data_IF_929551573353
#
_entry.id   IF_929551573353
#
_cell.length_a   1.000
_cell.length_b   1.000
_cell.length_c   1.000
_cell.angle_alpha   90.00
_cell.angle_beta   90.00
_cell.angle_gamma   90.00
#
_symmetry.space_group_name_H-M   'P 1'
#
loop_
_entity.id
_entity.type
_entity.pdbx_description
1 polymer ?
#
# COMPACT_ATOMS: atom_id res chain seq x y z
N UNK A 1 -39.94 -22.38 30.28
CA UNK A 1 -38.90 -22.54 30.07
C UNK A 1 -38.76 -22.86 28.67
N UNK A 2 -38.45 -22.39 27.35
CA UNK A 2 -38.75 -23.12 26.39
C UNK A 2 -37.05 -23.73 25.56
N UNK A 3 -36.62 -24.81 26.36
CA UNK A 3 -35.65 -25.54 25.73
C UNK A 3 -35.26 -25.11 24.46
N UNK A 4 -35.71 -25.47 23.52
CA UNK A 4 -35.89 -24.48 21.81
C UNK A 4 -35.31 -23.61 21.80
N UNK A 5 -35.71 -22.59 21.95
CA UNK A 5 -35.61 -21.20 22.54
C UNK A 5 -33.56 -20.91 22.66
N UNK A 6 -33.63 -21.66 23.34
CA UNK A 6 -32.59 -21.63 24.74
C UNK A 6 -31.33 -22.13 23.22
N UNK A 7 -31.35 -22.66 22.82
CA UNK A 7 -30.31 -23.67 22.04
C UNK A 7 -30.36 -22.87 20.53
N UNK A 8 -31.59 -22.07 20.08
CA UNK A 8 -31.53 -21.49 18.85
C UNK A 8 -30.60 -20.12 19.26
N UNK A 9 -31.18 -19.78 20.21
CA UNK A 9 -29.83 -18.38 20.80
C UNK A 9 -28.79 -18.71 20.86
N UNK A 10 -28.60 -19.78 21.80
CA UNK A 10 -26.97 -19.75 21.88
C UNK A 10 -26.37 -20.49 20.56
N UNK A 11 -27.00 -20.66 19.51
CA UNK A 11 -26.76 -21.14 18.12
C UNK A 11 -26.56 -20.08 17.57
N UNK A 12 -27.42 -18.96 17.50
CA UNK A 12 -27.49 -18.20 16.99
C UNK A 12 -26.27 -16.56 17.44
N UNK A 13 -26.26 -17.10 18.60
CA UNK A 13 -24.70 -16.14 19.12
C UNK A 13 -23.97 -16.66 18.56
N UNK A 14 -23.56 -18.13 18.60
CA UNK A 14 -22.06 -18.55 17.79
C UNK A 14 -22.03 -18.35 16.30
N UNK A 15 -23.26 -18.04 15.94
CA UNK A 15 -23.51 -18.24 14.05
C UNK A 15 -22.53 -16.39 13.70
N UNK A 16 -23.44 -15.73 15.03
CA UNK A 16 -22.85 -13.97 14.82
C UNK A 16 -21.55 -13.67 14.73
N UNK A 17 -21.12 -14.44 15.90
CA UNK A 17 -19.58 -14.17 16.37
C UNK A 17 -18.92 -14.92 15.19
N UNK A 18 -18.85 -16.06 14.25
CA UNK A 18 -18.16 -16.32 13.11
C UNK A 18 -18.70 -15.82 12.18
N UNK A 19 -19.72 -15.40 11.94
CA UNK A 19 -19.87 -13.55 10.75
C UNK A 19 -19.09 -12.59 11.76
N UNK A 20 -18.90 -12.77 12.27
CA UNK A 20 -17.88 -10.83 12.63
C UNK A 20 -19.06 -10.05 13.42
N UNK A 21 -20.03 -10.58 13.53
CA UNK A 21 -21.28 -9.47 14.00
C UNK A 21 -21.41 -9.89 15.26
N UNK A 22 -20.43 -9.36 16.68
CA UNK A 22 -19.90 -9.67 18.16
C UNK A 22 -20.87 -8.61 18.81
N UNK A 23 -21.35 -7.65 18.32
CA UNK A 23 -22.08 -6.63 18.71
C UNK A 23 -23.68 -7.45 19.50
N UNK A 24 -24.22 -8.43 18.14
CA UNK A 24 -25.07 -9.08 17.93
C UNK A 24 -25.24 -10.27 18.58
N UNK A 25 -23.69 -11.11 18.76
CA UNK A 25 -23.42 -12.18 19.05
C UNK A 25 -23.54 -12.06 20.77
N UNK A 26 -22.91 -10.94 21.56
CA UNK A 26 -22.91 -10.75 22.61
C UNK A 26 -24.20 -10.41 23.08
N UNK A 27 -25.89 -9.86 22.72
CA UNK A 27 -26.77 -9.36 23.04
C UNK A 27 -27.11 -11.09 23.19
N UNK A 28 -27.17 -12.04 21.97
CA UNK A 28 -27.97 -13.05 22.12
C UNK A 28 -26.94 -13.90 23.05
N UNK A 29 -26.13 -14.36 23.65
CA UNK A 29 -25.11 -14.77 24.87
C UNK A 29 -25.77 -14.21 25.99
N UNK A 30 -25.67 -12.98 26.35
CA UNK A 30 -26.14 -12.56 27.34
C UNK A 30 -27.62 -12.73 27.87
N UNK A 31 -28.52 -12.95 26.91
CA UNK A 31 -30.05 -13.25 26.87
C UNK A 31 -30.29 -14.74 27.33
N UNK A 32 -29.44 -15.64 27.12
CA UNK A 32 -29.17 -16.97 26.82
C UNK A 32 -28.90 -16.85 28.41
N UNK A 33 -27.66 -16.50 28.87
CA UNK A 33 -27.11 -16.59 30.43
C UNK A 33 -28.40 -16.07 31.34
N UNK A 34 -28.58 -15.09 31.23
CA UNK A 34 -29.99 -14.59 31.74
C UNK A 34 -30.85 -16.02 31.94
N UNK A 35 -31.41 -16.34 30.71
CA UNK A 35 -33.28 -17.27 31.16
C UNK A 35 -32.16 -18.64 32.12
N UNK A 36 -31.33 -19.24 31.43
CA UNK A 36 -30.29 -20.16 32.16
C UNK A 36 -30.29 -19.83 33.71
N UNK A 37 -29.93 -18.54 33.91
CA UNK A 37 -30.11 -18.00 35.09
C UNK A 37 -31.13 -17.87 36.40
N UNK A 38 -32.22 -17.54 35.85
CA UNK A 38 -33.47 -17.64 35.65
C UNK A 38 -33.72 -19.20 35.76
N UNK A 39 -33.94 -20.09 35.45
CA UNK A 39 -34.13 -21.35 35.60
C UNK A 39 -33.73 -22.28 36.62
N UNK A 40 -31.94 -22.14 36.80
CA UNK A 40 -31.22 -22.57 37.99
C UNK A 40 -32.19 -22.12 39.44
N UNK A 41 -32.69 -20.81 39.31
CA UNK A 41 -33.43 -20.47 40.62
C UNK A 41 -34.70 -21.26 40.86
N UNK A 42 -35.36 -21.38 39.77
CA UNK A 42 -36.34 -22.62 39.88
C UNK A 42 -36.16 -24.05 40.16
N UNK A 43 -34.91 -24.70 39.67
CA UNK A 43 -34.76 -25.96 39.80
C UNK A 43 -34.87 -26.61 41.07
N UNK A 44 -35.31 -27.53 41.44
CA UNK A 44 -35.06 -27.70 42.89
C UNK A 44 -34.23 -29.17 43.43
N UNK A 45 -34.05 -29.80 41.96
CA UNK A 45 -33.72 -30.80 42.12
C UNK A 45 -31.32 -30.35 42.08
N UNK A 46 -30.54 -30.76 42.67
CA UNK A 46 -29.04 -30.34 43.03
C UNK A 46 -28.34 -30.75 41.55
N UNK A 47 -28.90 -32.38 41.06
CA UNK A 47 -28.18 -32.82 40.57
C UNK A 47 -28.25 -32.25 38.66
N UNK A 48 -29.33 -32.06 38.50
CA UNK A 48 -29.92 -31.24 37.51
C UNK A 48 -29.89 -29.30 37.34
N UNK A 49 -29.74 -29.00 38.43
CA UNK A 49 -29.25 -27.75 39.29
C UNK A 49 -27.62 -27.44 38.37
N UNK A 50 -26.53 -28.61 39.08
CA UNK A 50 -25.31 -28.70 38.75
C UNK A 50 -25.20 -28.84 37.04
N UNK A 51 -25.84 -29.70 36.63
CA UNK A 51 -25.94 -29.54 34.97
C UNK A 51 -25.52 -28.27 34.54
N UNK A 52 -26.77 -27.48 34.78
CA UNK A 52 -27.25 -26.21 34.29
C UNK A 52 -26.40 -25.13 34.72
N UNK A 53 -25.82 -25.21 35.91
CA UNK A 53 -24.60 -23.96 36.05
C UNK A 53 -23.15 -24.40 35.56
N UNK A 54 -23.23 -25.87 34.73
CA UNK A 54 -22.11 -25.96 33.96
C UNK A 54 -21.94 -25.29 32.91
N UNK A 55 -23.23 -25.42 32.20
CA UNK A 55 -23.51 -25.53 30.94
C UNK A 55 -23.77 -23.59 30.57
N UNK A 56 -23.99 -22.81 31.78
CA UNK A 56 -24.13 -21.53 31.86
C UNK A 56 -22.53 -21.32 32.53
N UNK A 57 -21.24 -21.88 32.96
CA UNK A 57 -20.08 -21.38 32.83
C UNK A 57 -19.84 -21.85 31.29
N UNK A 58 -19.61 -22.64 30.42
CA UNK A 58 -18.96 -22.87 29.20
C UNK A 58 -19.39 -21.88 28.34
N UNK A 59 -20.92 -21.11 28.20
CA UNK A 59 -21.27 -19.80 27.90
C UNK A 59 -21.13 -18.64 27.98
N UNK A 60 -20.64 -18.34 29.63
CA UNK A 60 -19.97 -17.16 30.10
C UNK A 60 -18.56 -17.33 29.71
N UNK A 61 -17.55 -18.75 29.49
CA UNK A 61 -16.38 -18.09 28.35
C UNK A 61 -16.34 -18.01 27.10
N UNK A 62 -17.34 -18.42 26.31
CA UNK A 62 -18.01 -18.16 25.34
C UNK A 62 -17.95 -16.27 25.36
N UNK A 63 -18.58 -16.12 25.87
CA UNK A 63 -19.21 -14.35 26.12
C UNK A 63 -17.84 -13.60 26.61
N UNK A 64 -17.07 -14.37 27.41
CA UNK A 64 -15.84 -13.50 27.50
C UNK A 64 -14.81 -13.52 26.54
N UNK A 65 -14.77 -14.40 25.64
CA UNK A 65 -14.15 -14.84 24.26
C UNK A 65 -14.35 -13.63 23.23
N UNK A 66 -15.94 -13.41 22.86
CA UNK A 66 -16.37 -12.38 21.92
C UNK A 66 -16.12 -11.22 22.42
N UNK A 67 -16.26 -11.10 23.94
CA UNK A 67 -16.16 -9.76 24.55
C UNK A 67 -14.05 -8.99 24.59
N UNK A 68 -13.59 -10.25 24.49
CA UNK A 68 -12.03 -9.80 24.30
C UNK A 68 -11.89 -9.31 22.87
N UNK A 69 -12.54 -10.17 21.71
CA UNK A 69 -12.30 -9.82 20.50
C UNK A 69 -12.87 -8.45 20.44
N UNK A 70 -13.68 -7.83 20.80
CA UNK A 70 -15.18 -6.40 20.49
C UNK A 70 -14.24 -5.68 21.47
N UNK A 71 -12.57 -5.51 22.73
CA UNK A 71 -12.08 -5.23 23.17
C UNK A 71 -10.79 -4.96 22.49
N UNK A 72 -10.57 -5.71 21.51
CA UNK A 72 -9.18 -5.74 21.16
C UNK A 72 -9.67 -4.92 19.25
N UNK A 73 -11.02 -4.96 19.44
CA UNK A 73 -11.05 -4.20 18.03
C UNK A 73 -11.26 -2.33 18.45
N UNK A 74 -11.71 -2.23 19.63
CA UNK A 74 -11.98 -1.06 20.55
C UNK A 74 -10.25 -0.45 20.26
N UNK A 75 -9.71 -1.22 20.86
CA UNK A 75 -7.84 -0.61 20.90
C UNK A 75 -7.50 -0.44 19.30
N UNK A 76 -7.96 -0.97 18.64
CA UNK A 76 -7.55 -0.28 16.54
C UNK A 76 -8.26 0.95 17.04
N UNK A 77 -9.18 1.12 17.26
CA UNK A 77 -10.40 2.57 17.13
C UNK A 77 -9.52 3.73 18.29
N UNK A 78 -8.79 3.82 19.05
CA UNK A 78 -8.23 4.65 19.87
C UNK A 78 -6.91 5.46 19.37
N UNK A 79 -6.60 4.35 18.73
CA UNK A 79 -5.64 5.16 17.80
C UNK A 79 -5.79 6.35 16.97
N UNK A 80 -6.82 7.57 17.37
CA UNK A 80 -7.20 8.61 16.78
C UNK A 80 -5.97 9.46 17.42
N UNK A 81 -5.44 10.47 16.17
CA UNK A 81 -4.34 11.42 16.83
C UNK A 81 -5.66 12.74 17.79
N UNK A 82 -5.04 13.81 17.99
CA UNK A 82 -5.76 14.97 19.09
C UNK A 82 -7.06 15.74 17.81
N UNK A 83 -7.98 15.53 18.19
CA UNK A 83 -8.97 16.63 17.41
C UNK A 83 -8.45 17.84 17.18
N UNK A 84 -7.97 18.52 15.94
CA UNK A 84 -8.13 19.80 15.34
C UNK A 84 -9.50 20.12 15.45
N UNK A 85 -9.76 21.49 16.11
CA UNK A 85 -11.17 21.98 15.92
C UNK A 85 -11.36 22.14 14.82
N UNK A 86 -12.05 20.60 13.94
CA UNK A 86 -13.00 21.33 12.61
C UNK A 86 -14.25 21.61 13.15
N UNK A 87 -14.40 23.02 12.84
CA UNK A 87 -15.61 24.12 12.55
C UNK A 87 -16.47 23.33 11.46
N UNK A 88 -17.30 22.26 11.84
CA UNK A 88 -18.51 22.43 10.86
C UNK A 88 -19.48 23.31 10.17
N UNK A 89 -18.82 23.22 9.35
CA UNK A 89 -19.98 24.25 7.79
C UNK A 89 -20.23 23.08 7.13
N UNK A 90 -21.46 22.77 7.21
CA UNK A 90 -22.30 21.51 6.47
C UNK A 90 -22.30 22.54 5.03
N UNK A 91 -21.34 22.20 4.20
CA UNK A 91 -21.27 22.01 2.82
C UNK A 91 -21.40 20.49 2.23
N UNK A 92 -22.59 19.88 1.30
CA UNK A 92 -22.08 18.63 0.92
C UNK A 92 -21.13 18.46 -0.14
N UNK A 93 -19.92 17.74 0.00
CA UNK A 93 -18.54 17.61 -0.57
C UNK A 93 -19.43 17.48 -2.52
N UNK A 94 -19.03 18.49 -2.87
CA UNK A 94 -19.54 18.94 -4.13
C UNK A 94 -17.90 18.37 -4.95
N UNK A 95 -17.60 17.25 -5.84
CA UNK A 95 -17.25 16.73 -6.70
C UNK A 95 -16.65 17.64 -7.66
N UNK A 96 -15.52 18.34 -7.95
CA UNK A 96 -14.62 19.15 -8.52
C UNK A 96 -14.69 18.43 -10.16
N UNK A 97 -15.51 17.06 -10.61
CA UNK A 97 -15.51 16.70 -11.70
C UNK A 97 -16.72 16.82 -12.15
N UNK A 98 -18.10 17.39 -11.62
CA UNK A 98 -19.18 17.26 -11.51
C UNK A 98 -20.00 18.46 -12.54
N UNK A 99 -19.67 18.73 -13.61
CA UNK A 99 -20.40 19.97 -14.07
C UNK A 99 -21.92 20.26 -13.72
N UNK A 100 -22.41 20.76 -12.82
CA UNK A 100 -23.79 21.28 -12.96
C UNK A 100 -24.61 22.07 -13.89
N UNK A 101 -25.74 21.74 -14.13
CA UNK A 101 -26.53 21.83 -15.38
C UNK A 101 -26.81 23.66 -15.59
N UNK A 102 -26.48 24.04 -16.88
CA UNK A 102 -26.41 25.55 -16.76
C UNK A 102 -27.42 26.41 -16.82
N UNK A 103 -27.59 27.38 -15.80
CA UNK A 103 -28.23 28.22 -14.82
C UNK A 103 -28.90 28.91 -16.24
N UNK A 104 -30.22 28.95 -16.15
CA UNK A 104 -31.35 30.26 -17.08
C UNK A 104 -30.84 31.34 -17.04
N UNK A 105 -30.96 32.11 -18.31
CA UNK A 105 -30.23 33.44 -18.47
C UNK A 105 -30.58 34.35 -17.36
N UNK A 106 -31.58 34.69 -17.09
CA UNK A 106 -32.89 35.11 -16.28
C UNK A 106 -31.99 35.78 -14.80
N UNK A 107 -31.30 35.01 -13.86
CA UNK A 107 -30.11 35.37 -12.86
C UNK A 107 -29.13 35.80 -12.68
N UNK A 108 -28.16 35.89 -13.54
CA UNK A 108 -27.06 36.38 -13.95
C UNK A 108 -26.82 38.44 -13.57
N UNK A 109 -26.57 38.53 -11.97
CA UNK A 109 -26.41 39.89 -11.43
C UNK A 109 -25.20 40.06 -12.41
N UNK A 110 -24.70 41.37 -12.95
CA UNK A 110 -23.59 41.96 -13.37
C UNK A 110 -22.48 42.22 -12.21
N UNK A 111 -21.13 41.90 -12.70
CA UNK A 111 -19.94 41.82 -11.94
C UNK A 111 -19.50 43.33 -11.57
N UNK A 112 -19.14 43.60 -10.55
CA UNK A 112 -18.58 44.67 -9.98
C UNK A 112 -16.59 44.56 -10.50
N UNK A 113 -16.17 45.32 -11.61
CA UNK A 113 -14.94 45.71 -11.81
C UNK A 113 -14.39 46.25 -10.67
N UNK A 114 -13.30 45.58 -10.01
CA UNK A 114 -12.33 46.50 -9.43
C UNK A 114 -11.35 47.17 -9.76
N UNK A 115 -11.42 48.54 -10.56
CA UNK A 115 -9.96 48.99 -11.05
C UNK A 115 -8.86 49.29 -9.76
N UNK A 116 -7.51 49.32 -10.22
CA UNK A 116 -6.63 49.38 -9.74
C UNK A 116 -6.10 50.48 -10.34
N UNK A 117 -5.79 51.76 -9.54
CA UNK A 117 -5.84 52.59 -9.59
C UNK A 117 -4.38 52.68 -10.20
N UNK A 118 -4.20 53.66 -11.48
CA UNK A 118 -2.45 54.06 -11.81
C UNK A 118 -2.53 55.88 -12.15
N UNK A 119 -1.82 56.49 -11.36
CA UNK A 119 -2.46 58.06 -11.51
C UNK A 119 -1.82 58.72 -13.14
N UNK A 120 -2.86 59.27 -13.59
CA UNK A 120 -2.69 60.55 -14.44
C UNK A 120 -3.78 61.88 -13.81
N UNK A 121 -2.44 63.19 -13.63
CA UNK A 121 -3.62 64.35 -14.12
C UNK A 121 -3.73 65.00 -15.16
N UNK A 122 -5.14 65.92 -15.13
CA UNK A 122 -4.68 67.18 -15.85
C UNK A 122 -5.50 68.16 -15.32
N UNK A 123 -5.32 69.27 -14.66
CA UNK A 123 -6.10 70.52 -14.92
C UNK A 123 -6.89 71.06 -15.08
N UNK A 124 -7.60 72.18 -13.43
CA UNK A 124 -8.53 73.06 -13.40
C UNK A 124 -9.73 73.25 -14.21
N UNK A 125 -10.70 73.94 -13.31
CA UNK A 125 -11.72 75.15 -13.16
C UNK A 125 -12.15 75.29 -12.19
N UNK A 126 -12.29 76.10 -10.92
CA UNK A 126 -13.17 76.77 -10.38
C UNK A 126 -14.90 76.74 -10.35
N UNK A 127 -14.93 76.47 -8.83
CA UNK A 127 -15.49 77.20 -7.68
C UNK A 127 -17.21 78.13 -7.92
N UNK A 128 -17.96 78.47 -6.69
CA UNK A 128 -17.71 78.02 -5.45
C UNK A 128 -19.73 78.11 -4.80
N UNK A 129 -19.36 77.50 -3.59
CA UNK A 129 -20.51 78.07 -2.90
C UNK A 129 -20.95 77.05 -2.12
N UNK A 130 -21.64 77.10 -0.90
CA UNK A 130 -20.91 77.66 0.83
C UNK A 130 -21.72 77.34 1.97
N UNK A 131 -21.32 77.68 3.24
CA UNK A 131 -21.68 77.38 4.28
C UNK A 131 -22.25 76.60 5.04
N UNK A 132 -22.21 76.38 6.49
CA UNK A 132 -21.71 76.89 7.69
C UNK A 132 -21.40 76.30 8.93
N UNK A 133 -20.87 77.06 10.41
CA UNK A 133 -21.32 76.73 11.07
C UNK A 133 -20.58 75.53 12.52
N UNK A 134 -19.51 75.88 13.27
CA UNK A 134 -19.05 75.09 14.15
C UNK A 134 -19.88 75.11 15.51
N UNK A 135 -19.28 75.24 16.75
CA UNK A 135 -18.55 75.09 17.44
C UNK A 135 -17.40 74.43 18.46
N UNK A 136 -16.68 73.85 19.32
CA UNK A 136 -15.64 74.09 19.66
C UNK A 136 -15.68 73.79 21.48
N UNK A 137 -15.01 73.23 22.00
CA UNK A 137 -14.51 73.36 23.13
C UNK A 137 -13.82 71.62 24.23
N UNK A 138 -12.65 72.03 24.13
CA UNK A 138 -12.09 72.59 25.40
C UNK A 138 -12.13 71.56 26.86
N UNK A 139 -11.23 71.20 27.51
CA UNK A 139 -9.83 71.06 27.68
C UNK A 139 -9.38 70.19 28.96
N UNK A 140 -8.29 69.91 29.10
CA UNK A 140 -7.19 69.52 29.78
C UNK A 140 -7.35 69.23 31.57
N UNK A 141 -6.31 69.17 32.39
CA UNK A 141 -4.52 68.92 32.27
C UNK A 141 -4.26 67.63 33.28
N UNK A 142 -2.72 67.22 32.88
CA UNK A 142 -2.01 66.89 34.13
C UNK A 142 -1.97 65.20 35.38
N UNK A 143 -0.94 64.83 35.28
CA UNK A 143 0.40 65.22 36.04
C UNK A 143 1.32 63.62 35.62
N UNK A 144 2.76 63.67 35.38
CA UNK A 144 3.78 63.05 35.84
C UNK A 144 4.02 61.96 35.53
N UNK A 145 5.17 61.04 35.50
CA UNK A 145 6.89 61.73 35.33
C UNK A 145 7.44 60.30 34.90
N UNK A 146 8.25 60.71 33.76
CA UNK A 146 10.02 60.49 33.39
C UNK A 146 10.22 59.55 33.29
N UNK A 147 10.61 58.94 31.74
CA UNK A 147 11.83 58.67 31.07
C UNK A 147 13.31 58.94 31.56
N UNK A 148 14.03 58.17 31.09
CA UNK A 148 14.34 57.09 29.55
C UNK A 148 15.64 56.35 29.78
N UNK A 149 16.39 56.07 29.19
CA UNK A 149 17.46 55.94 27.99
C UNK A 149 18.62 54.98 28.61
N UNK A 150 19.55 54.85 27.35
CA UNK A 150 20.43 53.68 26.80
C UNK A 150 21.94 54.22 26.42
N UNK A 151 22.57 52.60 26.07
CA UNK A 151 23.67 53.12 25.00
C UNK A 151 25.37 52.82 26.47
N UNK A 152 26.06 51.91 25.51
CA UNK A 152 27.33 52.37 25.15
C UNK A 152 27.95 50.95 24.84
N UNK A 153 28.90 51.37 23.66
CA UNK A 153 29.50 50.40 23.25
C UNK A 153 30.48 49.65 24.07
N UNK A 154 31.57 48.65 24.16
CA UNK A 154 32.41 48.24 22.84
C UNK A 154 32.95 47.15 22.66
N UNK A 155 33.63 46.71 21.53
CA UNK A 155 34.83 46.31 21.02
C UNK A 155 35.54 44.95 21.34
N UNK A 156 36.52 43.93 20.41
CA UNK A 156 36.94 43.28 20.18
C UNK A 156 37.09 41.74 20.75
N UNK A 157 37.09 40.68 20.12
CA UNK A 157 38.52 40.21 19.33
C UNK A 157 38.42 39.29 18.00
N UNK A 158 39.29 39.39 17.17
CA UNK A 158 39.02 38.31 16.11
C UNK A 158 40.06 37.18 15.97
N UNK A 159 39.80 36.17 15.42
CA UNK A 159 41.03 35.23 14.76
C UNK A 159 40.29 34.98 13.27
N UNK A 160 40.96 34.83 12.48
CA UNK A 160 41.19 34.28 11.13
C UNK A 160 42.08 33.03 11.80
N UNK A 161 42.57 32.39 10.17
CA UNK A 161 43.55 32.14 9.40
C UNK A 161 43.38 30.82 9.12
N UNK A 162 43.38 30.06 7.59
CA UNK A 162 43.24 30.99 6.40
C UNK A 162 43.23 29.56 5.12
N UNK A 163 42.75 29.91 3.83
CA UNK A 163 43.10 28.87 2.84
C UNK A 163 44.31 28.19 2.37
N UNK A 164 43.57 26.96 2.55
CA UNK A 164 44.41 25.94 0.94
C UNK A 164 44.43 24.53 0.76
N UNK A 165 43.98 24.23 -0.15
CA UNK A 165 44.32 22.98 -0.45
C UNK A 165 43.70 22.41 -1.95
N UNK A 166 44.22 22.26 -2.90
CA UNK A 166 43.36 22.30 -4.40
C UNK A 166 44.50 20.75 -4.93
N UNK A 167 43.26 19.84 -5.56
CA UNK A 167 43.56 18.52 -5.97
C UNK A 167 44.39 17.38 -5.72
N UNK A 168 43.49 16.46 -5.47
CA UNK A 168 43.87 15.06 -6.53
C UNK A 168 42.33 14.64 -6.92
N UNK A 169 42.49 14.18 -8.60
CA UNK A 169 41.23 13.50 -9.14
C UNK A 169 41.74 11.59 -8.94
N UNK A 170 40.93 11.17 -8.32
CA UNK A 170 40.85 9.80 -8.35
C UNK A 170 39.70 8.91 -8.20
N UNK A 171 39.51 8.42 -9.52
CA UNK A 171 38.03 8.04 -10.08
C UNK A 171 37.27 6.86 -8.72
N UNK A 172 36.31 7.08 -8.21
CA UNK A 172 35.66 6.12 -7.54
C UNK A 172 34.30 6.38 -7.23
N UNK A 173 33.55 5.34 -8.30
CA UNK A 173 32.20 5.52 -8.20
C UNK A 173 31.06 5.79 -6.89
N UNK A 174 30.70 6.98 -7.07
CA UNK A 174 30.12 7.32 -5.83
C UNK A 174 28.77 6.15 -6.21
N UNK A 175 28.19 5.02 -5.27
CA UNK A 175 27.33 4.68 -5.53
C UNK A 175 25.66 5.73 -4.88
N UNK A 176 24.99 5.55 -5.72
CA UNK A 176 23.85 6.69 -5.40
C UNK A 176 22.83 6.34 -4.10
N UNK A 177 23.62 7.41 -3.25
CA UNK A 177 22.80 7.15 -2.25
C UNK A 177 21.66 7.43 -2.52
N UNK A 178 20.35 6.62 -2.12
CA UNK A 178 19.35 7.46 -2.26
C UNK A 178 18.78 8.40 -1.22
N UNK A 179 18.07 9.06 -1.91
CA UNK A 179 17.74 10.58 -0.89
C UNK A 179 16.93 10.06 0.17
N UNK A 180 17.30 9.95 1.42
CA UNK A 180 16.76 9.64 2.74
C UNK A 180 15.39 10.71 2.89
N UNK A 181 14.60 9.89 3.21
CA UNK A 181 13.06 10.49 3.52
C UNK A 181 13.18 11.41 4.67
N UNK A 182 13.17 12.96 4.62
CA UNK A 182 13.45 13.75 5.54
C UNK A 182 11.79 13.98 6.72
N UNK A 183 11.86 12.63 7.47
CA UNK A 183 11.08 12.44 8.47
C UNK A 183 10.41 13.39 9.12
N UNK A 184 10.88 14.55 9.28
CA UNK A 184 10.37 16.16 10.08
C UNK A 184 8.97 16.52 9.62
N UNK A 185 7.93 15.38 10.95
CA UNK A 185 7.16 15.76 11.34
C UNK A 185 5.82 14.59 10.99
N UNK A 186 7.03 13.37 10.80
CA UNK A 186 6.11 12.12 11.19
C UNK A 186 6.99 11.41 12.26
N UNK A 187 6.12 10.09 12.84
CA UNK A 187 6.82 9.55 13.68
C UNK A 187 8.06 8.58 13.31
N UNK A 188 9.31 8.96 13.38
CA UNK A 188 10.56 8.15 12.98
C UNK A 188 11.04 6.63 13.34
N UNK A 189 9.76 6.18 14.22
CA UNK A 189 10.14 4.88 13.94
C UNK A 189 9.06 4.20 13.18
N UNK A 190 8.20 5.04 13.10
CA UNK A 190 7.49 4.30 11.36
C UNK A 190 8.01 4.38 10.12
N UNK A 191 8.66 5.56 9.90
CA UNK A 191 9.29 6.03 8.89
C UNK A 191 10.24 5.01 8.97
N UNK A 192 10.89 4.72 9.83
CA UNK A 192 12.21 3.39 9.81
C UNK A 192 11.41 2.04 9.86
N UNK A 193 10.43 1.68 10.30
CA UNK A 193 10.09 0.11 10.07
C UNK A 193 9.26 0.12 8.36
N UNK A 194 9.37 1.05 7.64
CA UNK A 194 8.59 1.19 5.99
C UNK A 194 9.94 1.43 5.32
N UNK A 195 10.88 2.06 6.13
CA UNK A 195 12.16 2.00 4.70
C UNK A 195 13.37 0.25 4.57
N UNK A 196 12.69 0.18 6.31
CA UNK A 196 13.54 -0.96 6.52
C UNK A 196 12.91 -2.52 5.71
N UNK A 197 11.21 -2.40 5.79
CA UNK A 197 10.39 -3.44 5.53
C UNK A 197 10.34 -3.08 3.62
N UNK A 198 10.14 -2.17 3.25
CA UNK A 198 9.49 -1.85 1.87
C UNK A 198 10.59 -1.29 0.65
N UNK A 199 11.44 -0.78 1.43
CA UNK A 199 12.66 -0.18 0.06
C UNK A 199 13.39 -0.82 0.51
N UNK A 200 13.27 -2.01 -0.92
CA UNK A 200 14.11 -3.30 -1.48
C UNK A 200 14.95 -2.86 -2.22
N UNK A 201 16.13 -3.25 -1.54
CA UNK A 201 17.17 -2.89 -2.37
C UNK A 201 17.45 -3.23 -3.26
N UNK A 202 17.73 -2.44 -4.28
CA UNK A 202 17.36 -2.26 -6.45
C UNK A 202 17.35 -4.13 -6.41
N UNK A 203 16.86 -4.83 -6.60
CA UNK A 203 16.75 -6.06 -7.22
C UNK A 203 17.26 -6.01 -8.52
N UNK A 204 18.26 -6.07 -8.90
CA UNK A 204 18.98 -5.68 -10.63
C UNK A 204 18.39 -6.12 -11.99
N UNK A 205 17.01 -6.59 -11.96
CA UNK A 205 16.23 -7.07 -12.46
C UNK A 205 16.01 -6.83 -13.88
N UNK A 206 16.34 -7.26 -14.61
CA UNK A 206 16.42 -6.53 -16.11
C UNK A 206 15.19 -7.36 -17.11
N UNK A 207 15.08 -6.72 -17.81
CA UNK A 207 13.62 -7.17 -18.58
C UNK A 207 14.50 -8.38 -19.50
N UNK A 208 15.19 -8.83 -20.00
CA UNK A 208 16.33 -9.68 -20.08
C UNK A 208 15.82 -10.81 -19.11
N UNK A 209 15.81 -10.66 -17.90
CA UNK A 209 16.17 -12.00 -17.29
C UNK A 209 14.53 -12.53 -17.00
N UNK A 210 13.65 -12.00 -17.65
CA UNK A 210 11.91 -12.45 -17.81
C UNK A 210 12.35 -12.91 -18.91
N UNK A 211 11.75 -14.64 -18.82
CA UNK A 211 11.71 -15.21 -19.91
C UNK A 211 10.05 -14.81 -20.29
N UNK A 212 9.60 -15.11 -21.77
CA UNK A 212 8.34 -14.65 -22.38
C UNK A 212 7.72 -13.32 -21.83
N UNK A 213 5.97 -13.44 -22.38
CA UNK A 213 5.48 -12.58 -21.80
C UNK A 213 5.92 -10.94 -22.60
N UNK A 214 6.00 -11.03 -23.75
CA UNK A 214 6.44 -9.77 -25.00
C UNK A 214 5.54 -9.00 -24.84
N UNK A 215 3.66 -9.39 -24.94
CA UNK A 215 3.09 -7.99 -24.91
C UNK A 215 2.30 -7.71 -23.78
N UNK A 216 2.66 -8.66 -22.49
CA UNK A 216 2.94 -7.59 -21.10
C UNK A 216 3.86 -6.71 -20.45
N UNK A 217 4.99 -6.81 -21.12
CA UNK A 217 6.65 -6.40 -21.03
C UNK A 217 6.16 -4.77 -21.81
N UNK A 218 5.48 -5.03 -23.62
CA UNK A 218 5.23 -3.74 -23.76
C UNK A 218 4.47 -3.04 -23.38
N UNK A 219 3.10 -3.68 -22.89
CA UNK A 219 2.08 -2.62 -22.12
C UNK A 219 2.66 -2.33 -21.00
N UNK A 220 3.66 -2.57 -20.16
CA UNK A 220 4.15 -1.96 -19.01
C UNK A 220 5.02 -1.31 -19.14
N UNK A 221 5.67 -1.30 -20.50
CA UNK A 221 6.59 -0.47 -20.56
C UNK A 221 5.73 0.78 -21.18
N UNK A 222 4.93 0.87 -22.19
CA UNK A 222 4.18 1.76 -22.20
C UNK A 222 3.15 2.36 -21.13
N UNK A 223 3.16 1.54 -20.41
CA UNK A 223 1.92 2.44 -19.13
C UNK A 223 2.84 2.69 -17.97
N UNK A 224 4.28 2.44 -17.74
CA UNK A 224 4.95 3.00 -16.81
C UNK A 224 6.42 3.83 -17.30
N UNK A 225 7.08 3.02 -18.48
CA UNK A 225 8.10 4.07 -18.69
C UNK A 225 8.35 5.04 -19.96
N UNK A 226 6.89 5.14 -20.98
CA UNK A 226 6.73 5.86 -22.16
C UNK A 226 6.23 7.55 -21.16
N UNK A 227 5.58 7.13 -20.24
CA UNK A 227 5.23 8.73 -19.38
C UNK A 227 6.82 9.10 -18.74
N UNK A 228 7.31 8.01 -18.20
CA UNK A 228 8.60 8.72 -17.74
C UNK A 228 9.57 9.29 -18.71
N UNK A 229 9.67 8.84 -19.62
CA UNK A 229 10.40 9.08 -21.42
C UNK A 229 10.21 10.48 -21.89
N UNK A 230 8.63 10.83 -21.72
CA UNK A 230 7.95 11.68 -22.80
C UNK A 230 6.99 12.52 -21.96
N UNK A 231 7.04 12.91 -20.59
CA UNK A 231 6.45 13.91 -19.99
C UNK A 231 5.59 14.51 -20.42
N UNK A 232 5.99 15.22 -21.62
CA UNK A 232 5.05 16.37 -22.55
C UNK A 232 4.33 15.81 -23.05
N UNK A 233 4.25 14.38 -23.70
CA UNK A 233 3.54 13.79 -24.50
C UNK A 233 2.05 13.00 -23.69
N UNK A 234 2.40 12.91 -22.51
CA UNK A 234 1.69 12.37 -21.56
C UNK A 234 0.45 13.43 -20.56
N UNK A 235 0.60 14.53 -21.33
CA UNK A 235 -0.67 15.47 -20.53
C UNK A 235 -2.36 15.87 -20.90
N UNK A 236 -2.80 15.93 -19.91
CA UNK A 236 -4.33 16.69 -20.04
C UNK A 236 -5.03 14.62 -20.26
N UNK A 237 -5.90 14.31 -21.36
CA UNK A 237 -6.29 12.83 -21.40
C UNK A 237 -5.76 11.73 -21.51
N UNK A 238 -4.19 12.16 -21.76
CA UNK A 238 -2.76 10.75 -21.91
C UNK A 238 -2.14 10.71 -20.55
N UNK A 239 -2.79 11.34 -19.61
CA UNK A 239 -1.91 11.44 -18.00
C UNK A 239 -1.75 9.56 -17.76
N UNK A 240 -0.59 8.93 -17.26
CA UNK A 240 -0.95 7.87 -16.79
C UNK A 240 -1.93 7.55 -15.73
N UNK A 241 -2.68 5.93 -15.58
CA UNK A 241 -2.97 5.68 -15.37
C UNK A 241 -2.94 5.95 -13.46
N UNK A 242 -4.19 6.49 -12.99
CA UNK A 242 -3.74 7.30 -11.30
C UNK A 242 -2.06 7.15 -10.80
N UNK A 243 -1.33 8.04 -11.18
CA UNK A 243 -0.84 8.16 -10.33
C UNK A 243 -0.96 9.62 -9.55
N UNK A 244 -0.84 10.07 -8.17
CA UNK A 244 -1.46 10.69 -7.77
C UNK A 244 -0.38 12.10 -8.06
N UNK A 245 -0.53 12.69 -8.45
CA UNK A 245 0.31 13.93 -9.02
C UNK A 245 -0.59 15.15 -9.38
N UNK A 246 -0.87 15.94 -8.09
CA UNK A 246 -1.85 17.16 -8.66
C UNK A 246 -1.84 17.92 -9.95
N UNK A 247 -3.08 18.09 -10.32
CA UNK A 247 -2.71 19.04 -12.06
C UNK A 247 -2.75 20.12 -11.45
N UNK A 248 -1.27 20.51 -11.03
CA UNK A 248 -0.97 21.87 -10.98
C UNK A 248 0.21 22.09 -11.71
N UNK A 249 0.30 23.07 -12.99
CA UNK A 249 1.25 23.40 -13.61
C UNK A 249 2.59 23.69 -13.35
N UNK A 250 2.99 23.16 -11.98
CA UNK A 250 4.50 23.40 -11.37
C UNK A 250 4.90 22.42 -10.27
N UNK A 251 4.72 21.23 -10.89
CA UNK A 251 4.60 20.03 -9.74
C UNK A 251 5.95 19.49 -10.80
N UNK A 252 7.13 19.41 -9.78
CA UNK A 252 8.45 18.89 -10.37
C UNK A 252 8.03 17.50 -10.67
N UNK A 253 8.70 17.54 -12.18
CA UNK A 253 8.63 15.81 -12.65
C UNK A 253 9.44 15.01 -11.59
N UNK A 254 10.50 15.24 -10.96
CA UNK A 254 10.84 14.18 -9.60
C UNK A 254 9.69 13.54 -8.49
N UNK A 255 8.61 14.18 -8.84
CA UNK A 255 7.29 13.47 -7.69
C UNK A 255 6.64 13.00 -8.55
N UNK A 256 6.62 12.03 -9.27
CA UNK A 256 6.07 10.85 -9.92
C UNK A 256 6.02 9.92 -8.95
N UNK A 257 4.79 9.85 -8.48
CA UNK A 257 4.39 8.35 -7.49
C UNK A 257 3.13 7.35 -8.78
N UNK A 258 3.54 6.04 -8.48
CA UNK A 258 3.22 5.13 -9.63
C UNK A 258 2.71 4.07 -8.36
N UNK A 259 1.37 3.63 -8.99
CA UNK A 259 1.23 2.21 -7.89
C UNK A 259 0.75 0.99 -8.56
N UNK A 260 1.32 0.12 -8.88
CA UNK A 260 1.61 -1.41 -9.80
C UNK A 260 0.80 -2.20 -8.31
N UNK A 261 -0.20 -2.97 -8.85
CA UNK A 261 -0.91 -3.90 -8.06
C UNK A 261 -0.81 -5.39 -8.65
N UNK A 262 -0.70 -6.20 -8.14
CA UNK A 262 -0.74 -8.29 -8.75
C UNK A 262 -1.87 -8.59 -7.69
N UNK A 263 -2.31 -9.48 -8.52
CA UNK A 263 -3.57 -10.20 -7.26
C UNK A 263 -3.71 -11.67 -8.19
N UNK A 264 -3.92 -12.49 -7.54
CA UNK A 264 -4.37 -13.98 -8.21
C UNK A 264 -5.94 -14.28 -8.22
N UNK A 265 -6.57 -13.12 -7.55
CA UNK A 265 -8.39 -13.21 -7.43
C UNK A 265 -8.78 -12.04 -7.55
N UNK A 266 -8.59 -11.69 -9.01
CA UNK A 266 -9.39 -10.33 -9.49
C UNK A 266 -10.84 -10.46 -9.65
N UNK A 267 -11.65 -11.22 -9.63
CA UNK A 267 -13.19 -11.40 -8.70
C UNK A 267 -13.09 -11.18 -7.64
N UNK A 268 -12.61 -10.97 -6.71
CA UNK A 268 -12.73 -10.24 -5.04
C UNK A 268 -12.27 -9.20 -5.20
N UNK A 269 -11.98 -8.51 -5.74
CA UNK A 269 -11.91 -6.55 -6.00
C UNK A 269 -12.92 -5.91 -6.31
N UNK A 270 -13.03 -5.12 -5.30
CA UNK A 270 -14.17 -4.37 -4.99
C UNK A 270 -14.41 -3.30 -6.54
N UNK A 271 -15.51 -2.98 -6.29
CA UNK A 271 -15.88 -2.40 -7.66
C UNK A 271 -14.95 -0.69 -7.48
N UNK A 272 -14.89 -0.28 -6.34
CA UNK A 272 -14.20 1.28 -5.89
C UNK A 272 -12.56 1.06 -6.46
N UNK A 273 -11.76 -0.48 -5.94
CA UNK A 273 -10.39 -0.31 -6.18
C UNK A 273 -10.18 -0.93 -7.66
N UNK A 274 -11.09 -1.75 -8.50
CA UNK A 274 -11.01 -1.49 -10.21
C UNK A 274 -11.30 -0.55 -10.76
N UNK A 275 -12.59 0.54 -10.66
CA UNK A 275 -12.20 1.98 -11.02
C UNK A 275 -10.93 2.67 -11.14
N UNK A 276 -10.28 2.52 -10.05
CA UNK A 276 -8.73 3.19 -9.92
C UNK A 276 -7.17 2.38 -10.48
N UNK A 277 -7.87 0.84 -10.72
CA UNK A 277 -6.95 0.08 -11.21
C UNK A 277 -7.10 0.11 -12.81
N UNK A 278 -7.24 1.09 -13.72
CA UNK A 278 -7.63 1.51 -15.28
C UNK A 278 -6.80 0.23 -16.24
N UNK A 279 -6.03 0.17 -15.80
CA UNK A 279 -4.91 -0.75 -17.09
C UNK A 279 -4.64 -2.20 -16.04
N UNK A 280 -5.42 -3.14 -17.12
CA UNK A 280 -4.97 -4.77 -16.43
C UNK A 280 -4.36 -4.92 -17.44
N UNK A 281 -3.44 -5.85 -16.71
CA UNK A 281 -2.64 -6.72 -18.04
C UNK A 281 -2.45 -7.87 -17.24
N UNK A 282 -3.12 -9.20 -17.68
CA UNK A 282 -3.04 -10.25 -17.83
C UNK A 282 -1.52 -11.21 -18.04
N UNK A 283 -1.49 -11.68 -17.15
CA UNK A 283 -0.07 -12.48 -16.66
C UNK A 283 -0.08 -13.84 -17.69
N UNK A 284 -0.33 -14.61 -18.27
CA UNK A 284 -0.51 -15.90 -18.82
C UNK A 284 1.16 -16.68 -17.99
N UNK A 285 0.10 -18.14 -18.09
CA UNK A 285 1.66 -19.50 -18.00
C UNK A 285 2.33 -19.63 -18.94
N UNK A 286 3.75 -19.73 -18.98
CA UNK A 286 4.66 -19.79 -20.21
C UNK A 286 4.92 -20.68 -20.96
N UNK A 287 4.32 -20.09 -22.34
CA UNK A 287 4.69 -21.13 -23.26
C UNK A 287 5.56 -22.23 -23.88
N UNK A 288 5.92 -23.11 -24.95
CA UNK A 288 6.87 -24.08 -24.76
C UNK A 288 8.13 -23.68 -24.96
N UNK A 289 8.38 -22.36 -25.41
CA UNK A 289 9.47 -21.57 -25.78
C UNK A 289 9.79 -20.68 -25.08
N UNK A 290 8.93 -19.97 -23.97
CA UNK A 290 8.98 -19.40 -22.36
C UNK A 290 9.80 -20.01 -21.45
N UNK A 291 9.08 -21.70 -21.63
CA UNK A 291 9.45 -22.67 -20.59
C UNK A 291 10.66 -23.30 -20.77
N UNK A 292 11.32 -23.67 -22.08
CA UNK A 292 12.79 -23.69 -22.51
C UNK A 292 13.47 -22.15 -22.10
N UNK A 293 13.21 -21.21 -22.29
CA UNK A 293 13.99 -20.20 -21.44
C UNK A 293 14.26 -19.75 -19.94
N UNK A 294 13.01 -20.11 -19.48
CA UNK A 294 12.53 -20.09 -18.02
C UNK A 294 14.07 -21.33 -17.40
N UNK A 295 13.80 -22.63 -18.14
CA UNK A 295 14.83 -23.37 -17.84
C UNK A 295 16.11 -23.07 -18.11
N UNK A 296 16.64 -22.59 -18.91
CA UNK A 296 18.37 -21.52 -19.51
C UNK A 296 18.47 -21.15 -18.04
N UNK A 297 17.67 -19.88 -17.65
CA UNK A 297 17.48 -18.86 -17.01
C UNK A 297 17.97 -20.11 -15.55
N UNK A 298 17.50 -20.86 -14.91
CA UNK A 298 17.34 -21.14 -13.60
C UNK A 298 18.40 -22.35 -13.54
N UNK A 299 18.81 -22.69 -14.83
CA UNK A 299 20.05 -23.85 -14.64
C UNK A 299 21.21 -22.80 -15.30
N UNK A 300 21.38 -21.58 -15.60
CA UNK A 300 22.78 -21.01 -15.76
C UNK A 300 23.88 -21.59 -14.14
N UNK A 301 23.34 -21.65 -13.45
CA UNK A 301 24.78 -22.12 -12.05
C UNK A 301 24.78 -23.43 -11.78
N UNK A 302 23.89 -24.14 -12.86
CA UNK A 302 24.11 -25.79 -12.52
C UNK A 302 25.10 -26.17 -13.55
N UNK A 303 25.23 -27.36 -13.26
CA UNK A 303 26.02 -27.73 -14.46
C UNK A 303 24.82 -28.90 -14.59
N UNK A 304 24.47 -29.21 -15.75
CA UNK A 304 23.78 -30.65 -16.42
C UNK A 304 24.72 -31.73 -17.34
N UNK A 305 24.12 -32.69 -17.22
CA UNK A 305 24.43 -34.14 -17.76
C UNK A 305 24.22 -33.76 -19.09
N UNK A 306 24.81 -33.75 -20.29
CA UNK A 306 24.80 -33.53 -21.71
C UNK A 306 23.53 -34.54 -22.33
N UNK A 307 23.33 -35.46 -21.50
CA UNK A 307 22.37 -36.33 -21.58
C UNK A 307 21.06 -36.09 -21.62
N UNK A 308 20.82 -34.63 -20.99
CA UNK A 308 19.70 -33.56 -20.91
C UNK A 308 19.15 -32.77 -22.01
N UNK A 309 18.17 -33.13 -22.54
CA UNK A 309 17.33 -32.39 -23.35
C UNK A 309 16.36 -31.63 -22.52
N UNK A 310 16.72 -29.94 -22.73
CA UNK A 310 16.21 -28.98 -22.09
C UNK A 310 14.40 -29.01 -22.84
N UNK A 311 14.93 -29.03 -24.02
CA UNK A 311 13.48 -28.69 -25.36
C UNK A 311 12.48 -30.02 -24.53
N UNK A 312 12.69 -31.26 -24.46
CA UNK A 312 11.94 -32.53 -23.97
C UNK A 312 11.31 -32.18 -22.77
N UNK A 313 11.96 -31.49 -21.42
CA UNK A 313 11.63 -31.11 -20.65
C UNK A 313 10.55 -30.37 -20.23
N UNK A 314 10.79 -29.29 -21.50
CA UNK A 314 10.21 -28.11 -21.66
C UNK A 314 8.74 -27.97 -22.22
N UNK A 315 8.49 -29.14 -23.01
CA UNK A 315 6.96 -30.35 -23.30
C UNK A 315 6.39 -30.87 -22.19
N UNK A 316 7.34 -31.87 -21.29
CA UNK A 316 6.84 -32.36 -20.62
C UNK A 316 5.77 -31.36 -19.13
N UNK A 317 6.23 -30.38 -18.83
CA UNK A 317 6.01 -29.48 -18.06
C UNK A 317 4.97 -28.09 -19.29
N UNK A 318 4.34 -28.97 -19.01
CA UNK A 318 2.82 -28.03 -19.66
C UNK A 318 1.67 -27.39 -18.65
N UNK A 319 2.14 -26.12 -18.71
CA UNK A 319 0.76 -25.63 -17.44
C UNK A 319 1.76 -25.48 -16.31
N UNK A 320 2.98 -25.43 -16.33
CA UNK A 320 3.79 -25.21 -14.90
C UNK A 320 4.01 -24.31 -15.13
N UNK A 321 3.37 -22.66 -13.78
CA UNK A 321 4.11 -22.03 -13.49
C UNK A 321 5.66 -21.45 -13.38
N UNK A 322 6.28 -20.31 -13.74
CA UNK A 322 7.69 -19.56 -13.49
C UNK A 322 8.22 -20.39 -12.01
N UNK A 323 6.89 -20.28 -10.85
CA UNK A 323 7.56 -21.05 -9.60
C UNK A 323 8.04 -22.47 -9.74
N UNK A 324 7.07 -23.25 -10.07
CA UNK A 324 6.90 -24.30 -10.01
C UNK A 324 7.91 -24.80 -11.04
N UNK A 325 8.11 -24.30 -12.09
CA UNK A 325 9.76 -24.47 -12.85
C UNK A 325 10.93 -24.36 -12.13
N UNK A 326 11.22 -22.79 -11.72
CA UNK A 326 12.20 -22.73 -10.24
C UNK A 326 12.09 -23.90 -9.21
N UNK A 327 11.12 -24.06 -8.71
CA UNK A 327 11.12 -25.18 -7.81
C UNK A 327 11.48 -26.59 -8.09
N UNK A 328 11.23 -26.90 -9.35
CA UNK A 328 11.75 -28.28 -10.28
C UNK A 328 13.19 -27.81 -10.57
N UNK A 329 13.69 -26.92 -10.91
CA UNK A 329 15.57 -26.86 -11.26
C UNK A 329 16.33 -26.76 -10.06
N UNK A 330 15.47 -26.36 -9.22
CA UNK A 330 16.16 -26.51 -7.80
C UNK A 330 15.87 -28.14 -6.89
N UNK A 331 14.85 -28.57 -6.86
CA UNK A 331 14.72 -30.03 -6.28
C UNK A 331 15.71 -30.73 -6.53
N UNK A 332 15.89 -30.36 -8.37
CA UNK A 332 16.90 -31.49 -8.95
C UNK A 332 18.42 -31.15 -8.68
N UNK A 333 18.68 -29.84 -8.39
CA UNK A 333 20.34 -29.69 -7.94
C UNK A 333 20.45 -29.99 -6.12
N UNK A 334 19.23 -30.12 -5.56
CA UNK A 334 19.23 -30.68 -4.11
C UNK A 334 19.32 -31.94 -4.36
N UNK A 335 18.95 -32.89 -5.64
CA UNK A 335 19.08 -34.14 -5.56
C UNK A 335 20.51 -34.67 -5.59
N UNK A 336 21.03 -33.63 -6.97
CA UNK A 336 22.29 -33.77 -6.78
C UNK A 336 23.21 -33.98 -5.75
N UNK A 337 23.11 -32.51 -5.44
CA UNK A 337 23.82 -32.52 -3.63
C UNK A 337 23.65 -33.92 -2.77
N UNK A 338 22.37 -33.99 -2.91
CA UNK A 338 22.18 -35.14 -1.81
C UNK A 338 22.95 -36.59 -2.16
N UNK A 339 23.11 -37.04 -3.47
CA UNK A 339 23.84 -38.23 -3.79
C UNK A 339 25.03 -37.70 -3.26
N UNK A 340 25.73 -36.55 -3.71
CA UNK A 340 27.41 -36.14 -3.45
C UNK A 340 27.23 -36.63 -1.69
N UNK A 341 26.08 -35.91 -1.31
CA UNK A 341 26.38 -35.76 0.86
C UNK A 341 26.11 -37.18 1.33
N UNK A 342 25.40 -38.75 0.48
CA UNK A 342 25.13 -39.41 1.25
C UNK A 342 26.32 -40.53 1.13
N UNK A 343 26.53 -40.65 2.46
CA UNK A 343 27.63 -41.13 2.60
C UNK A 343 29.00 -40.74 3.37
N UNK A 344 28.73 -39.46 3.19
CA UNK A 344 29.71 -38.92 3.85
C UNK A 344 29.48 -38.37 5.49
N UNK A 345 30.78 -38.38 6.19
CA UNK A 345 30.44 -37.81 7.68
C UNK A 345 29.76 -35.83 7.82
N UNK A 346 29.35 -35.85 8.87
CA UNK A 346 29.66 -33.94 8.73
C UNK A 346 30.73 -33.36 8.94
N UNK A 347 32.00 -33.90 9.48
CA UNK A 347 33.06 -33.65 9.44
C UNK A 347 33.45 -33.14 7.62
N UNK A 348 33.79 -34.59 7.15
CA UNK A 348 33.52 -34.16 5.14
C UNK A 348 32.67 -33.68 4.76
N UNK A 349 31.96 -33.13 5.29
CA UNK A 349 30.90 -32.43 4.69
C UNK A 349 30.82 -30.75 4.73
N UNK A 350 31.97 -30.45 5.92
CA UNK A 350 32.35 -29.18 6.48
C UNK A 350 33.77 -28.98 6.06
N UNK A 351 34.22 -30.43 5.18
CA UNK A 351 35.72 -29.55 4.82
C UNK A 351 35.82 -29.69 3.00
N UNK A 352 34.35 -29.98 2.57
CA UNK A 352 34.24 -29.92 0.92
C UNK A 352 33.90 -28.44 0.75
N UNK A 353 34.25 -27.73 -0.48
CA UNK A 353 34.64 -26.52 -1.28
C UNK A 353 32.46 -26.26 -1.43
N UNK A 354 32.09 -25.43 -1.86
CA UNK A 354 30.69 -24.98 -2.71
C UNK A 354 30.60 -25.65 -3.96
N UNK A 355 32.12 -25.70 -4.93
CA UNK A 355 32.08 -26.26 -6.07
C UNK A 355 32.83 -27.75 -6.08
N UNK A 356 32.89 -28.47 -5.01
CA UNK A 356 33.55 -30.06 -4.71
C UNK A 356 31.91 -30.74 -4.38
N UNK A 357 31.05 -30.05 -4.26
CA UNK A 357 29.58 -30.66 -3.82
C UNK A 357 28.41 -30.17 -4.94
N UNK A 358 28.81 -29.96 -5.62
CA UNK A 358 28.35 -29.46 -6.84
C UNK A 358 28.39 -30.43 -7.87
N UNK A 359 27.95 -31.60 -7.93
CA UNK A 359 27.25 -32.57 -9.17
C UNK A 359 26.70 -32.07 -10.24
N UNK A 360 27.13 -32.68 -10.95
CA UNK A 360 25.93 -32.26 -12.51
C UNK A 360 24.55 -32.80 -12.33
N UNK A 361 23.37 -32.06 -12.27
CA UNK A 361 22.19 -32.53 -12.53
C UNK A 361 22.06 -33.78 -13.86
N UNK A 362 21.47 -34.52 -13.00
CA UNK A 362 21.28 -35.78 -14.54
C UNK A 362 19.85 -35.54 -14.62
N UNK A 363 19.49 -36.82 -15.86
CA UNK A 363 17.86 -37.00 -16.21
C UNK A 363 17.28 -37.48 -15.38
N UNK A 364 17.51 -38.20 -14.54
CA UNK A 364 17.22 -38.98 -13.13
C UNK A 364 16.44 -38.55 -11.95
N UNK A 365 17.52 -37.11 -11.92
CA UNK A 365 16.74 -35.57 -10.53
C UNK A 365 15.45 -35.47 -11.10
N UNK A 366 15.71 -34.76 -12.36
CA UNK A 366 14.29 -34.15 -13.39
C UNK A 366 13.32 -35.34 -13.39
N UNK A 367 13.33 -36.37 -13.52
CA UNK A 367 12.19 -36.90 -13.22
C UNK A 367 11.85 -37.49 -12.40
N UNK A 368 12.64 -37.46 -10.97
CA UNK A 368 12.23 -37.17 -9.93
C UNK A 368 11.56 -35.84 -9.43
N UNK A 369 11.53 -34.86 -9.22
CA UNK A 369 11.42 -33.64 -9.30
C UNK A 369 9.97 -33.69 -9.81
N UNK A 370 9.62 -33.76 -11.15
CA UNK A 370 8.72 -33.66 -12.28
C UNK A 370 7.79 -34.47 -11.65
N UNK A 371 8.13 -35.98 -10.93
CA UNK A 371 6.61 -36.87 -9.86
C UNK A 371 6.59 -36.22 -8.66
N UNK A 372 7.32 -35.38 -8.08
CA UNK A 372 6.44 -34.46 -6.48
C UNK A 372 6.16 -33.22 -6.75
N UNK A 373 6.56 -32.33 -7.85
CA UNK A 373 6.18 -31.43 -7.64
C UNK A 373 5.25 -31.04 -9.22
N UNK A 374 3.60 -30.94 -9.02
CA UNK A 374 2.44 -31.01 -10.10
C UNK A 374 2.84 -29.66 -10.24
N UNK A 375 1.96 -29.35 -11.01
CA UNK A 375 1.40 -27.76 -11.48
C UNK A 375 0.69 -27.64 -10.47
N UNK A 376 0.75 -26.11 -10.18
CA UNK A 376 -0.26 -25.37 -9.15
C UNK A 376 -1.52 -24.71 -9.52
N UNK A 377 -1.59 -24.49 -11.15
CA UNK A 377 -2.62 -24.13 -11.82
C UNK A 377 -3.43 -25.32 -12.55
N UNK A 378 -4.96 -24.80 -12.22
CA UNK A 378 -5.69 -26.34 -13.49
C UNK A 378 -6.27 -25.60 -14.51
N UNK A 379 -6.78 -26.25 -15.22
CA UNK A 379 -7.30 -25.54 -16.94
C UNK A 379 -8.60 -25.02 -16.24
N UNK A 380 -9.22 -25.46 -15.55
CA UNK A 380 -11.10 -24.79 -14.75
C UNK A 380 -10.27 -23.44 -14.52
N UNK A 381 -8.94 -23.16 -13.58
CA UNK A 381 -8.64 -21.75 -13.30
C UNK A 381 -8.29 -20.92 -14.35
N UNK A 382 -7.57 -21.49 -15.80
CA UNK A 382 -7.32 -20.48 -16.76
C UNK A 382 -8.55 -20.15 -17.23
N UNK A 383 -9.78 -20.52 -17.71
CA UNK A 383 -11.11 -20.55 -18.40
C UNK A 383 -11.50 -19.07 -17.48
N UNK A 384 -11.70 -19.27 -16.24
CA UNK A 384 -11.99 -18.34 -15.37
C UNK A 384 -11.16 -17.10 -15.28
N UNK A 385 -9.66 -17.17 -15.25
CA UNK A 385 -9.03 -15.89 -15.71
C UNK A 385 -9.56 -15.04 -17.15
N UNK A 386 -9.61 -16.34 -18.20
CA UNK A 386 -9.68 -15.51 -19.40
C UNK A 386 -11.41 -15.09 -19.81
N UNK A 387 -12.30 -15.69 -19.04
CA UNK A 387 -13.72 -15.02 -18.48
C UNK A 387 -13.93 -13.70 -18.17
N UNK A 388 -12.96 -13.65 -17.30
CA UNK A 388 -12.60 -12.22 -16.56
C UNK A 388 -11.64 -11.21 -17.49
N UNK A 389 -11.16 -11.78 -18.04
CA UNK A 389 -10.43 -10.62 -19.25
C UNK A 389 -11.12 -10.27 -19.97
N UNK A 390 -12.39 -11.20 -20.61
CA UNK A 390 -12.76 -11.28 -21.76
C UNK A 390 -14.17 -9.67 -21.11
N UNK A 391 -14.59 -9.54 -19.99
CA UNK A 391 -15.54 -8.85 -19.04
C UNK A 391 -14.81 -7.84 -18.51
N UNK A 392 -13.71 -7.75 -18.04
CA UNK A 392 -12.84 -6.35 -17.45
C UNK A 392 -11.88 -5.90 -18.21
N UNK A 393 -11.03 -6.89 -18.71
CA UNK A 393 -9.92 -6.52 -19.36
C UNK A 393 -9.70 -4.76 -20.09
N UNK A 394 -8.58 -4.70 -19.73
CA UNK A 394 -8.17 -2.83 -20.69
C UNK A 394 -7.72 -3.45 -22.05
N UNK A 395 -8.61 -2.84 -22.96
CA UNK A 395 -7.83 -2.33 -24.44
C UNK A 395 -6.17 -2.04 -24.13
#
# INVERSE_FOLDING_TARGET
>A
MNLAEICDNAKKGREYALLGNYDSSMVYYQGVIQQIHRHCQSVRDPAVKGKWQQVRQELLEEYEQVKSIVSTLESFKIDKPPDFPVSYQDEPFRDPAVWPPPVPAEHRAPPQIRRLNRDVRPLRKEIPGGAARGPVGRAHPIAKSEKPSASRDKDHRARGRDDKGRKNMQDGASDGEIPKFDGAGYDRDLVEALERDIVSRNPSIHWDDIADLEEAKKLLREAVVLPMWMPDFFKGIRRPCEGVGGALENDDPSKMVMVLAATNFPWDIDEALRRRLEKRIYIPLPTAKGRAELLKINLREVELDPDIQLEDIAEKIEGYSGADITNVCRDASLMAMRRRINGLSPEEIRALSKEELQMPVTKGDFELALKKIAKSVSAADLEKYEKWMVEFGSA
#
